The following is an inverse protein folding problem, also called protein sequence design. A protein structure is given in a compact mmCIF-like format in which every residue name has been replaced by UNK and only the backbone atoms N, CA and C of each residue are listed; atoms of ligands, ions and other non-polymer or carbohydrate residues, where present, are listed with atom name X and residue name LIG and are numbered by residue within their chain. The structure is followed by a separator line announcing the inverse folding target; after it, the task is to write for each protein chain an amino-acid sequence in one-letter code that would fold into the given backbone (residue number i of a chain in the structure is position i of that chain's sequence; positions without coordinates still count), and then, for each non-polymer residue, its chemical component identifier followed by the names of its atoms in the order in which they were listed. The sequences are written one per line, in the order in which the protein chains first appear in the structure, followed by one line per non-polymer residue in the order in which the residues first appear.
data_IF_627235691804
#
_entry.id   IF_627235691804
#
_cell.length_a   1.000
_cell.length_b   1.000
_cell.length_c   1.000
_cell.angle_alpha   90.00
_cell.angle_beta   90.00
_cell.angle_gamma   90.00
#
_symmetry.space_group_name_H-M   'P 1'
#
loop_
_entity.id
_entity.type
_entity.pdbx_description
1 polymer ?
#
# COMPACT_ATOMS: atom_id res chain seq x y z
N UNK A 1 35.27 -16.33 -9.90
CA UNK A 1 35.68 -15.94 -8.83
C UNK A 1 34.48 -15.89 -8.19
N UNK A 2 33.68 -16.40 -8.31
CA UNK A 2 31.96 -17.31 -7.45
C UNK A 2 31.83 -17.98 -6.15
N UNK A 3 33.01 -18.40 -5.81
CA UNK A 3 33.16 -19.32 -4.92
C UNK A 3 32.50 -19.02 -3.38
N UNK A 4 32.62 -17.96 -2.42
CA UNK A 4 31.82 -17.82 -1.29
C UNK A 4 30.60 -18.19 -1.06
N UNK A 5 29.58 -17.50 -2.36
CA UNK A 5 28.24 -17.98 -1.86
C UNK A 5 28.17 -19.42 -2.22
N UNK A 6 28.51 -20.19 -3.06
CA UNK A 6 28.19 -21.70 -3.38
C UNK A 6 28.67 -22.18 -2.46
N UNK A 7 29.77 -22.08 -1.77
CA UNK A 7 30.58 -22.56 -0.32
C UNK A 7 29.72 -22.52 0.90
N UNK A 8 28.96 -21.24 0.62
CA UNK A 8 27.84 -20.84 2.08
C UNK A 8 26.39 -21.60 1.83
N UNK A 9 25.98 -21.18 0.79
CA UNK A 9 24.73 -21.99 0.28
C UNK A 9 24.65 -23.54 0.70
N UNK A 10 26.23 -24.35 -0.21
CA UNK A 10 26.72 -25.61 0.43
C UNK A 10 26.46 -25.77 2.28
N UNK A 11 27.32 -24.80 3.06
CA UNK A 11 27.00 -25.59 4.05
C UNK A 11 25.65 -25.20 5.04
N UNK A 12 25.09 -24.22 4.40
CA UNK A 12 23.64 -24.05 4.14
C UNK A 12 22.70 -25.30 4.69
N UNK A 13 23.26 -25.52 3.31
CA UNK A 13 21.95 -27.37 2.75
C UNK A 13 22.40 -28.08 3.69
N UNK A 14 24.03 -28.54 4.38
CA UNK A 14 24.44 -29.06 5.08
C UNK A 14 23.83 -29.13 6.70
N UNK A 15 23.36 -27.77 7.24
CA UNK A 15 23.20 -27.74 8.52
C UNK A 15 21.73 -28.43 9.14
N UNK A 16 21.73 -29.31 10.01
CA UNK A 16 20.55 -29.83 10.97
C UNK A 16 19.70 -28.49 10.88
N UNK A 17 18.06 -29.07 10.30
CA UNK A 17 17.19 -27.87 10.71
C UNK A 17 17.29 -27.35 11.93
N UNK A 18 16.73 -26.23 12.18
CA UNK A 18 16.31 -25.82 13.84
C UNK A 18 15.54 -26.49 14.50
N UNK A 19 15.60 -27.03 15.72
CA UNK A 19 14.45 -27.61 16.07
C UNK A 19 13.40 -26.43 16.08
N UNK A 20 13.61 -25.23 16.40
CA UNK A 20 12.71 -24.58 16.28
C UNK A 20 11.55 -24.01 14.91
N UNK A 21 12.10 -24.67 14.10
CA UNK A 21 11.76 -25.08 12.44
C UNK A 21 10.38 -26.38 12.54
N UNK A 22 10.63 -27.62 13.42
CA UNK A 22 10.16 -28.50 13.61
C UNK A 22 8.26 -28.18 14.15
N UNK A 23 7.54 -28.76 13.07
CA UNK A 23 6.35 -28.17 12.82
C UNK A 23 5.82 -26.65 13.10
N UNK A 24 6.93 -25.73 12.61
CA UNK A 24 6.32 -24.43 12.39
C UNK A 24 5.17 -24.11 10.82
N UNK A 25 5.04 -25.36 9.83
CA UNK A 25 3.82 -25.47 8.75
C UNK A 25 2.55 -25.61 9.49
N UNK A 26 2.29 -26.16 10.37
CA UNK A 26 1.15 -26.84 11.33
C UNK A 26 0.59 -25.17 12.26
N UNK A 27 2.54 -24.64 12.64
CA UNK A 27 1.89 -23.79 13.62
C UNK A 27 1.38 -22.41 12.93
N UNK A 28 1.92 -22.29 11.43
CA UNK A 28 1.69 -21.15 10.71
C UNK A 28 0.26 -21.33 10.32
N UNK A 29 -0.36 -22.11 9.85
CA UNK A 29 -1.47 -22.81 9.11
C UNK A 29 -2.33 -22.85 9.84
N UNK A 30 -2.78 -23.39 11.87
CA UNK A 30 -3.45 -23.38 13.01
C UNK A 30 -2.96 -22.04 13.07
N UNK A 31 -2.38 -20.94 13.28
CA UNK A 31 -2.49 -19.33 13.32
C UNK A 31 -3.16 -18.82 12.06
N UNK A 32 -2.92 -19.07 10.61
CA UNK A 32 -3.88 -18.18 9.98
C UNK A 32 -5.32 -18.93 9.56
N UNK A 33 -5.65 -20.38 10.27
CA UNK A 33 -6.91 -20.73 10.06
C UNK A 33 -7.69 -20.43 11.18
N UNK A 34 -6.54 -20.03 12.46
CA UNK A 34 -7.47 -19.50 13.87
C UNK A 34 -7.09 -18.10 13.99
N UNK A 35 -6.60 -17.24 12.91
CA UNK A 35 -7.08 -15.81 12.91
C UNK A 35 -8.37 -15.81 12.28
N UNK A 36 -9.41 -15.18 13.40
CA UNK A 36 -10.63 -14.61 13.43
C UNK A 36 -10.62 -13.69 12.21
N UNK A 37 -10.78 -13.86 10.64
CA UNK A 37 -11.00 -13.33 9.85
C UNK A 37 -12.33 -12.08 10.64
N UNK A 38 -11.83 -10.89 10.87
CA UNK A 38 -12.30 -9.91 11.30
C UNK A 38 -13.43 -9.00 10.21
N UNK A 39 -13.96 -10.25 10.58
CA UNK A 39 -15.38 -9.93 9.44
C UNK A 39 -16.33 -9.45 10.37
N UNK A 40 -15.87 -7.42 10.08
CA UNK A 40 -17.06 -6.85 11.02
C UNK A 40 -17.83 -7.45 9.59
N UNK A 41 -19.13 -8.24 10.55
CA UNK A 41 -20.15 -9.09 9.82
C UNK A 41 -20.78 -8.94 8.70
N UNK A 42 -21.31 -9.71 7.91
CA UNK A 42 -21.51 -9.15 6.73
C UNK A 42 -22.48 -7.82 6.52
N UNK A 43 -23.67 -7.01 7.58
CA UNK A 43 -23.56 -6.46 7.55
C UNK A 43 -23.08 -4.92 7.97
N UNK A 44 -22.08 -5.25 8.24
CA UNK A 44 -20.82 -3.88 8.52
C UNK A 44 -20.06 -3.61 7.33
N UNK A 45 -19.64 -4.91 6.56
CA UNK A 45 -19.12 -4.76 5.27
C UNK A 45 -20.13 -4.02 4.51
N UNK A 46 -22.18 -4.59 4.20
CA UNK A 46 -22.34 -3.73 3.23
C UNK A 46 -22.71 -2.51 3.71
N UNK A 47 -22.51 -2.04 5.07
CA UNK A 47 -22.83 -0.29 5.24
C UNK A 47 -21.56 0.10 4.84
N UNK A 48 -20.21 -0.10 4.70
CA UNK A 48 -19.38 0.63 4.52
C UNK A 48 -19.21 0.21 2.80
N UNK A 49 -19.59 -0.27 2.32
CA UNK A 49 -19.89 -0.64 0.95
C UNK A 49 -20.87 0.73 0.38
N UNK A 50 -21.92 0.92 1.21
CA UNK A 50 -23.11 1.28 0.92
C UNK A 50 -22.54 2.76 1.29
N UNK A 51 -22.00 3.19 2.17
CA UNK A 51 -21.25 4.58 2.44
C UNK A 51 -20.22 4.89 1.65
N UNK A 52 -19.36 4.02 0.95
CA UNK A 52 -18.17 4.68 0.07
C UNK A 52 -19.05 4.80 -1.15
N UNK A 53 -19.93 4.15 -1.80
CA UNK A 53 -20.77 4.51 -2.92
C UNK A 53 -21.51 5.83 -2.56
N UNK A 54 -21.99 6.39 -1.75
CA UNK A 54 -22.84 7.19 -1.11
C UNK A 54 -21.40 8.23 -0.87
N UNK A 55 -20.56 8.35 -0.82
CA UNK A 55 -19.60 9.50 -0.89
C UNK A 55 -18.95 9.73 -2.17
N UNK A 56 -19.08 8.39 -3.11
CA UNK A 56 -17.98 8.64 -4.23
C UNK A 56 -20.14 9.72 -5.16
N UNK A 57 -20.58 9.11 -5.11
CA UNK A 57 -21.72 10.08 -5.77
C UNK A 57 -21.86 11.57 -4.93
N UNK A 58 -21.99 11.69 -3.56
CA UNK A 58 -21.82 13.20 -3.29
C UNK A 58 -20.83 13.98 -3.76
N UNK A 59 -19.21 13.79 -3.52
CA UNK A 59 -18.31 13.88 -4.64
C UNK A 59 -18.33 14.62 -5.67
N UNK A 60 -19.50 13.65 -6.54
CA UNK A 60 -19.19 13.87 -7.98
C UNK A 60 -20.11 14.66 -8.53
N UNK A 61 -21.11 15.27 -7.18
CA UNK A 61 -22.61 16.14 -7.10
C UNK A 61 -21.99 17.65 -6.48
N UNK A 62 -20.81 17.66 -5.69
CA UNK A 62 -20.39 18.73 -5.02
C UNK A 62 -19.52 18.86 -5.75
N UNK A 63 -19.27 20.19 -6.98
CA UNK A 63 -17.89 20.41 -7.23
C UNK A 63 -16.54 20.90 -5.91
N UNK A 64 -15.90 20.30 -6.24
CA UNK A 64 -14.77 20.21 -4.93
C UNK A 64 -14.13 21.41 -5.82
N UNK A 65 -14.58 22.67 -4.45
CA UNK A 65 -14.41 23.72 -4.79
C UNK A 65 -12.81 24.15 -5.30
N UNK A 66 -12.23 24.36 -6.32
CA UNK A 66 -11.42 24.41 -7.20
C UNK A 66 -9.82 24.42 -6.07
N UNK A 67 -9.25 23.10 -6.16
CA UNK A 67 -8.34 22.93 -5.29
C UNK A 67 -6.69 23.95 -5.76
N UNK A 68 -7.07 24.98 -4.49
CA UNK A 68 -6.05 26.03 -4.48
C UNK A 68 -5.02 25.15 -4.01
N UNK A 69 -3.82 25.34 -4.65
CA UNK A 69 -2.59 25.02 -4.68
C UNK A 69 -1.62 25.52 -3.21
N UNK A 70 -1.56 24.56 -2.21
CA UNK A 70 -0.84 24.55 -1.29
C UNK A 70 -0.18 25.80 -1.02
N UNK A 71 0.30 26.61 0.20
CA UNK A 71 1.48 27.43 -0.42
C UNK A 71 2.65 26.86 -0.65
N UNK A 72 3.91 27.88 -1.44
CA UNK A 72 5.27 26.96 -1.41
C UNK A 72 5.57 26.81 0.25
N UNK A 73 5.74 25.00 -0.03
CA UNK A 73 6.26 24.61 1.40
C UNK A 73 7.89 25.22 1.21
N UNK A 74 8.37 26.03 2.32
CA UNK A 74 9.93 26.31 2.08
C UNK A 74 11.12 25.01 2.80
N UNK A 75 12.07 24.79 2.16
CA UNK A 75 13.14 25.80 1.55
C UNK A 75 12.74 25.41 -0.03
N UNK A 76 11.40 24.96 -0.39
CA UNK A 76 11.60 24.50 -2.12
C UNK A 76 11.00 25.33 -3.15
N UNK A 77 10.74 26.47 -2.68
CA UNK A 77 10.44 27.84 -3.56
C UNK A 77 9.25 27.69 -3.88
N UNK A 78 8.56 28.99 -4.17
CA UNK A 78 7.30 28.93 -5.07
C UNK A 78 7.39 28.16 -6.62
N UNK A 79 5.78 27.52 -6.81
CA UNK A 79 6.00 26.97 -7.81
C UNK A 79 6.47 27.71 -9.07
N UNK A 80 7.15 27.19 -9.82
CA UNK A 80 7.58 28.14 -11.26
C UNK A 80 6.60 28.29 -12.00
N UNK A 81 6.30 29.30 -12.28
CA UNK A 81 5.24 29.50 -13.06
C UNK A 81 5.56 29.03 -15.15
N UNK A 82 6.40 28.84 -15.24
CA UNK A 82 7.05 27.92 -16.15
C UNK A 82 7.32 26.36 -16.38
N UNK A 83 5.84 25.90 -15.89
CA UNK A 83 6.26 24.26 -16.06
C UNK A 83 5.27 24.18 -17.56
N UNK A 84 6.15 23.43 -18.27
CA UNK A 84 6.12 23.45 -19.79
C UNK A 84 4.56 23.06 -19.92
N UNK A 85 3.29 22.52 -19.74
CA UNK A 85 1.93 22.59 -19.72
C UNK A 85 0.96 24.07 -19.70
N UNK A 86 1.93 24.89 -19.21
CA UNK A 86 0.98 26.72 -18.88
C UNK A 86 0.64 26.87 -20.31
N UNK A 87 1.88 26.41 -21.55
CA UNK A 87 2.31 26.83 -22.55
C UNK A 87 0.94 26.31 -23.54
N UNK A 88 0.52 25.16 -23.21
CA UNK A 88 -0.47 24.63 -24.31
C UNK A 88 -1.51 25.21 -23.81
N UNK A 89 -2.14 25.38 -22.22
CA UNK A 89 -3.24 26.22 -21.98
C UNK A 89 -3.12 27.52 -22.44
N UNK A 90 -2.41 28.20 -23.35
CA UNK A 90 -2.53 29.82 -22.98
C UNK A 90 -2.87 30.20 -25.02
N UNK A 91 -3.53 29.76 -25.11
CA UNK A 91 -4.32 29.91 -26.55
C UNK A 91 -5.57 29.86 -26.46
N UNK A 92 -6.23 31.24 -25.56
CA UNK A 92 -7.74 31.62 -25.79
C UNK A 92 -8.33 30.56 -25.33
#
# INVERSE_FOLDING_TARGET
MGNNIDDALARLSSATPHEGLAGLEDRVLGAISSQPASGLGTGATLAATGLALVLGLVSNVIPSSAARAAPALSPLGAPSPLAPSALLGGTQ
#
